data_IF_920681029140
#
_entry.id   IF_920681029140
#
_cell.length_a   1.000
_cell.length_b   1.000
_cell.length_c   1.000
_cell.angle_alpha   90.00
_cell.angle_beta   90.00
_cell.angle_gamma   90.00
#
_symmetry.space_group_name_H-M   'P 1'
#
loop_
_entity.id
_entity.type
_entity.pdbx_description
1 polymer ?
#
# COMPACT_ATOMS: atom_id res chain seq x y z
N UNK A 1 -19.26 5.38 43.19
CA UNK A 1 -20.27 5.16 42.34
C UNK A 1 -20.23 5.94 40.61
N UNK A 2 -19.48 6.80 40.72
CA UNK A 2 -19.32 7.49 39.67
C UNK A 2 -18.20 6.39 38.54
N UNK A 3 -18.14 5.25 39.02
CA UNK A 3 -16.63 4.84 38.49
C UNK A 3 -17.62 3.52 37.61
N UNK A 4 -18.73 3.28 37.85
CA UNK A 4 -19.86 1.86 37.17
C UNK A 4 -20.15 2.54 35.88
N UNK A 5 -20.77 3.63 35.48
CA UNK A 5 -21.49 4.37 34.86
C UNK A 5 -20.55 4.58 33.72
N UNK A 6 -19.27 4.65 33.81
CA UNK A 6 -17.92 4.74 32.95
C UNK A 6 -18.28 3.66 31.85
N UNK A 7 -17.63 2.30 32.60
CA UNK A 7 -17.44 1.22 32.35
C UNK A 7 -19.10 0.29 31.36
N UNK A 8 -20.27 1.01 31.86
CA UNK A 8 -21.67 0.57 31.16
C UNK A 8 -21.55 1.02 29.96
N UNK A 9 -21.12 2.57 29.48
CA UNK A 9 -21.05 3.32 28.08
C UNK A 9 -19.98 2.57 27.04
N UNK A 10 -19.29 2.24 27.73
CA UNK A 10 -18.16 1.35 26.79
C UNK A 10 -18.52 0.07 26.76
N UNK A 11 -19.56 -0.56 27.17
CA UNK A 11 -20.00 -1.98 27.37
C UNK A 11 -21.37 -1.32 25.89
N UNK A 12 -21.90 -0.19 26.37
CA UNK A 12 -23.03 -0.38 24.93
C UNK A 12 -22.43 0.14 23.67
N UNK A 13 -21.04 0.45 23.93
CA UNK A 13 -20.70 0.60 22.18
C UNK A 13 -20.37 -0.74 22.17
N UNK A 14 -19.88 -1.71 22.80
CA UNK A 14 -19.34 -2.80 22.20
C UNK A 14 -20.89 -3.76 22.42
N UNK A 15 -21.75 -3.27 22.36
CA UNK A 15 -22.81 -4.09 21.86
C UNK A 15 -23.19 -3.64 20.36
N UNK A 16 -22.86 -2.42 20.22
CA UNK A 16 -23.25 -1.71 18.78
C UNK A 16 -21.86 -3.10 17.77
N UNK A 17 -21.59 -3.03 18.50
CA UNK A 17 -20.37 -4.67 17.70
C UNK A 17 -21.19 -6.04 16.93
N UNK A 18 -22.12 -6.59 18.41
CA UNK A 18 -22.55 -7.23 18.36
C UNK A 18 -24.15 -7.33 16.65
N UNK A 19 -24.67 -6.21 16.87
CA UNK A 19 -25.63 -5.97 16.35
C UNK A 19 -25.12 -5.50 14.88
N UNK A 20 -24.04 -5.09 14.66
CA UNK A 20 -22.80 -4.61 13.31
C UNK A 20 -22.59 -5.73 12.76
N UNK A 21 -22.04 -7.09 13.72
CA UNK A 21 -22.11 -8.16 12.85
C UNK A 21 -22.64 -8.56 12.30
N UNK A 22 -24.01 -8.88 11.67
CA UNK A 22 -25.23 -9.45 10.96
C UNK A 22 -24.90 -8.60 9.84
N UNK A 23 -25.08 -6.95 10.11
CA UNK A 23 -24.92 -5.70 9.04
C UNK A 23 -23.45 -6.06 8.02
N UNK A 24 -22.33 -5.76 8.87
CA UNK A 24 -21.03 -6.36 8.27
C UNK A 24 -21.03 -7.68 7.75
N UNK A 25 -21.33 -8.83 7.89
CA UNK A 25 -21.80 -10.14 6.75
C UNK A 25 -22.44 -10.03 5.70
N UNK A 26 -23.45 -9.11 6.09
CA UNK A 26 -24.22 -8.48 4.58
C UNK A 26 -23.61 -7.49 3.53
N UNK A 27 -23.08 -6.77 4.52
CA UNK A 27 -22.13 -5.63 2.98
C UNK A 27 -20.81 -6.18 2.68
N UNK A 28 -20.21 -7.13 2.91
CA UNK A 28 -19.29 -7.91 2.48
C UNK A 28 -19.44 -8.88 0.98
N UNK A 29 -21.05 -8.92 1.03
CA UNK A 29 -21.69 -9.68 0.09
C UNK A 29 -21.82 -8.89 -1.64
N UNK A 30 -21.83 -7.75 -1.59
CA UNK A 30 -22.44 -6.92 -2.56
C UNK A 30 -21.16 -6.21 -3.88
N UNK A 31 -19.47 -6.24 -3.03
CA UNK A 31 -19.17 -5.36 -3.83
C UNK A 31 -17.33 -6.28 -3.84
N UNK A 32 -17.00 -7.50 -3.30
CA UNK A 32 -15.63 -7.64 -3.05
C UNK A 32 -15.56 -9.28 -3.88
N UNK A 33 -17.29 -10.00 -4.26
CA UNK A 33 -17.02 -11.43 -4.99
C UNK A 33 -16.20 -11.13 -6.02
N UNK A 34 -16.01 -10.02 -7.12
CA UNK A 34 -15.22 -10.57 -8.41
C UNK A 34 -13.41 -10.50 -8.19
N UNK A 35 -13.41 -9.99 -6.53
CA UNK A 35 -11.95 -10.09 -6.59
C UNK A 35 -11.92 -11.75 -5.27
N UNK A 36 -12.71 -11.95 -4.96
CA UNK A 36 -12.56 -13.18 -4.32
C UNK A 36 -12.61 -14.30 -5.29
N UNK A 37 -13.80 -14.31 -6.31
CA UNK A 37 -13.69 -15.51 -7.72
C UNK A 37 -12.33 -15.99 -8.15
N UNK A 38 -11.77 -14.48 -8.37
CA UNK A 38 -10.20 -14.52 -9.25
C UNK A 38 -9.14 -15.82 -7.84
N UNK A 39 -9.24 -16.37 -6.76
CA UNK A 39 -9.05 -17.04 -5.84
C UNK A 39 -9.68 -18.54 -6.06
N UNK A 40 -10.20 -19.09 -6.89
CA UNK A 40 -11.06 -20.46 -6.78
C UNK A 40 -9.29 -21.32 -7.09
N UNK A 41 -9.15 -21.98 -5.71
CA UNK A 41 -8.35 -23.01 -5.76
C UNK A 41 -8.08 -23.49 -4.69
N UNK A 42 -7.86 -22.84 -2.77
CA UNK A 42 -8.51 -23.55 -1.96
C UNK A 42 -9.52 -23.02 -0.65
N UNK A 43 -10.07 -24.00 -0.13
CA UNK A 43 -11.01 -23.47 0.58
C UNK A 43 -10.71 -23.08 2.25
N UNK A 44 -9.80 -21.93 2.48
CA UNK A 44 -9.47 -21.86 3.88
C UNK A 44 -11.19 -21.42 3.88
N UNK A 45 -11.76 -22.18 5.33
CA UNK A 45 -12.60 -21.53 5.97
C UNK A 45 -12.83 -20.30 6.41
N UNK A 46 -14.06 -19.90 5.81
CA UNK A 46 -14.57 -18.39 5.66
C UNK A 46 -15.10 -17.85 7.34
N UNK A 47 -15.27 -18.75 8.09
CA UNK A 47 -15.47 -18.59 9.22
C UNK A 47 -14.44 -18.75 10.25
N UNK A 48 -12.94 -19.18 9.45
CA UNK A 48 -11.52 -18.75 10.07
C UNK A 48 -11.14 -17.82 10.10
N UNK A 49 -11.29 -17.13 9.12
CA UNK A 49 -10.42 -16.05 8.52
C UNK A 49 -11.43 -14.62 8.84
N UNK A 50 -12.82 -14.98 9.03
CA UNK A 50 -13.52 -13.91 9.63
C UNK A 50 -13.17 -13.62 11.33
N UNK A 51 -13.15 -15.24 11.75
CA UNK A 51 -12.81 -15.40 13.33
C UNK A 51 -11.48 -14.61 13.81
N UNK A 52 -10.57 -14.60 12.52
CA UNK A 52 -8.95 -14.05 13.09
C UNK A 52 -9.05 -12.60 12.46
N UNK A 53 -9.80 -12.16 11.74
CA UNK A 53 -10.34 -10.69 11.45
C UNK A 53 -10.37 -9.98 13.15
N UNK A 54 -11.49 -10.66 13.05
CA UNK A 54 -12.38 -10.03 14.38
C UNK A 54 -11.21 -9.86 15.85
N UNK A 55 -10.32 -10.75 15.87
CA UNK A 55 -9.60 -10.88 17.02
C UNK A 55 -8.35 -10.05 16.77
N UNK A 56 -7.81 -9.76 15.26
CA UNK A 56 -7.07 -9.35 14.69
C UNK A 56 -7.43 -7.41 15.27
N UNK A 57 -8.48 -6.93 14.61
CA UNK A 57 -9.34 -5.30 14.87
C UNK A 57 -9.41 -5.13 16.49
N UNK A 58 -9.42 -6.70 17.42
CA UNK A 58 -10.13 -5.76 18.68
C UNK A 58 -8.48 -5.70 19.08
N UNK A 59 -7.96 -6.63 19.10
CA UNK A 59 -6.47 -6.18 19.74
C UNK A 59 -5.64 -5.27 19.24
N UNK A 60 -5.84 -4.88 18.00
CA UNK A 60 -5.23 -3.06 17.32
C UNK A 60 -6.16 -1.96 18.26
N UNK A 61 -7.55 -2.41 18.07
CA UNK A 61 -8.39 -1.21 18.47
C UNK A 61 -8.82 -0.99 19.84
N UNK A 62 -8.09 -2.11 20.91
CA UNK A 62 -8.12 -1.87 21.98
C UNK A 62 -6.74 -1.73 22.78
N UNK A 63 -5.47 -1.12 22.26
CA UNK A 63 -4.65 -1.18 22.16
C UNK A 63 -4.54 0.13 22.88
N UNK A 64 -4.96 0.17 24.69
CA UNK A 64 -4.91 1.60 25.37
C UNK A 64 -3.13 1.78 25.78
N UNK A 65 -2.35 1.51 25.50
CA UNK A 65 -0.88 1.77 25.73
C UNK A 65 -0.50 2.48 24.10
N UNK A 66 -0.98 2.50 23.30
CA UNK A 66 -0.78 3.56 22.10
C UNK A 66 -1.32 4.72 22.09
N UNK A 67 -0.96 5.39 22.75
CA UNK A 67 -1.60 7.20 23.20
C UNK A 67 -1.05 8.01 22.03
N UNK A 68 -1.90 7.73 20.98
CA UNK A 68 -1.19 8.84 19.75
C UNK A 68 -1.41 10.13 20.06
N UNK A 69 -1.05 11.08 19.53
CA UNK A 69 -0.91 12.55 19.64
C UNK A 69 -3.02 13.15 19.60
N UNK A 70 -3.23 13.95 20.28
CA UNK A 70 -4.53 14.55 20.61
C UNK A 70 -4.88 15.81 19.34
N UNK A 71 -6.06 15.22 18.64
CA UNK A 71 -6.81 15.90 17.02
C UNK A 71 -6.53 15.22 16.11
N UNK A 72 -5.51 13.53 16.00
CA UNK A 72 -5.94 12.52 15.14
C UNK A 72 -6.86 11.63 15.28
N UNK A 73 -7.62 11.15 13.80
CA UNK A 73 -8.48 10.79 13.57
C UNK A 73 -8.51 9.38 14.49
N UNK A 74 -9.99 8.85 14.70
CA UNK A 74 -9.88 7.99 15.24
C UNK A 74 -9.00 7.55 16.62
N UNK A 75 -8.67 8.77 17.11
CA UNK A 75 -7.58 8.61 18.29
C UNK A 75 -6.52 7.72 17.98
N UNK A 76 -5.82 7.97 16.72
CA UNK A 76 -4.96 7.37 16.06
C UNK A 76 -4.70 6.00 15.92
N UNK A 77 -5.97 4.95 16.37
CA UNK A 77 -6.49 3.71 15.98
C UNK A 77 -7.03 3.79 14.13
N UNK A 78 -6.39 3.09 13.24
CA UNK A 78 -6.71 3.07 12.28
C UNK A 78 -7.57 1.91 11.62
N UNK A 79 -7.43 0.94 12.04
CA UNK A 79 -7.29 -0.38 11.83
C UNK A 79 -9.01 -0.78 11.46
N UNK A 80 -9.44 -0.85 10.07
CA UNK A 80 -11.00 -1.01 9.53
C UNK A 80 -11.13 -2.96 9.71
N UNK A 81 -12.48 -3.29 9.97
CA UNK A 81 -12.49 -4.76 9.78
C UNK A 81 -12.26 -4.80 8.23
N UNK A 82 -13.21 -4.51 7.56
CA UNK A 82 -12.86 -4.68 5.97
C UNK A 82 -11.69 -4.80 5.13
N UNK A 83 -10.73 -3.53 5.71
CA UNK A 83 -9.18 -3.68 5.58
C UNK A 83 -8.63 -4.83 5.93
N UNK A 84 -8.69 -5.13 7.25
CA UNK A 84 -7.94 -6.81 8.11
C UNK A 84 -8.41 -7.46 7.15
N UNK A 85 -9.67 -7.54 6.97
CA UNK A 85 -10.18 -9.08 5.98
C UNK A 85 -9.41 -9.72 4.73
N UNK A 86 -9.83 -8.18 3.98
CA UNK A 86 -8.93 -8.23 2.94
C UNK A 86 -7.40 -8.69 2.67
N UNK A 87 -6.75 -7.59 3.96
CA UNK A 87 -5.58 -8.03 4.03
C UNK A 87 -5.32 -9.92 4.69
N UNK A 88 -6.29 -10.20 5.41
CA UNK A 88 -6.04 -11.21 5.48
C UNK A 88 -6.01 -12.96 4.74
N UNK A 89 -6.99 -12.28 3.99
CA UNK A 89 -7.42 -13.03 2.29
C UNK A 89 -6.77 -13.11 1.32
N UNK A 90 -5.68 -11.88 1.55
CA UNK A 90 -4.23 -11.60 0.76
C UNK A 90 -2.77 -12.63 1.52
N UNK A 91 -3.07 -12.62 2.74
CA UNK A 91 -2.28 -13.20 3.04
C UNK A 91 -1.76 -14.93 3.36
N UNK A 92 -3.63 -15.22 3.44
CA UNK A 92 -3.70 -16.50 3.27
C UNK A 92 -3.12 -17.24 1.66
N UNK A 93 -3.57 -16.41 0.67
CA UNK A 93 -3.17 -16.44 -0.58
C UNK A 93 -1.62 -16.59 -0.81
N UNK A 94 -1.07 -15.72 0.01
CA UNK A 94 0.48 -15.94 -0.26
C UNK A 94 0.99 -17.04 0.42
N UNK A 95 0.52 -17.38 1.71
CA UNK A 95 0.92 -18.40 2.35
C UNK A 95 0.66 -20.14 1.42
N UNK A 96 -0.13 -20.02 0.59
CA UNK A 96 -0.25 -21.48 -0.17
C UNK A 96 0.67 -20.90 -1.28
N UNK A 97 0.53 -19.64 -2.25
CA UNK A 97 1.29 -19.80 -3.31
C UNK A 97 2.85 -19.42 -3.11
N UNK A 98 3.23 -18.75 -2.09
CA UNK A 98 5.23 -18.33 -1.59
C UNK A 98 5.42 -19.46 -0.50
N UNK A 99 4.69 -20.21 0.52
CA UNK A 99 4.87 -20.31 1.60
C UNK A 99 5.00 -19.99 2.85
N UNK A 100 5.70 -19.76 4.20
CA UNK A 100 5.37 -19.48 5.14
C UNK A 100 6.45 -18.18 5.26
N UNK A 101 7.90 -18.37 4.70
CA UNK A 101 8.76 -16.98 4.69
C UNK A 101 8.46 -16.31 3.95
N UNK A 102 7.89 -16.48 2.72
CA UNK A 102 7.75 -14.86 1.51
C UNK A 102 6.55 -14.21 2.42
N UNK A 103 5.30 -15.10 2.70
CA UNK A 103 3.89 -14.71 3.06
C UNK A 103 4.07 -13.77 4.28
N UNK A 104 5.37 -13.55 5.49
CA UNK A 104 5.40 -13.61 6.15
C UNK A 104 5.30 -11.75 6.13
N UNK A 105 4.01 -11.41 7.13
CA UNK A 105 3.64 -10.07 7.12
C UNK A 105 5.00 -9.73 8.13
N UNK A 106 5.42 -8.20 7.36
CA UNK A 106 6.18 -7.07 8.21
C UNK A 106 5.61 -5.66 8.63
N UNK A 107 6.32 -5.25 9.49
CA UNK A 107 5.93 -3.86 10.30
C UNK A 107 6.51 -2.78 9.19
N UNK A 108 5.97 -2.17 9.30
CA UNK A 108 6.23 -1.17 8.01
C UNK A 108 5.75 0.74 8.22
N UNK A 109 5.83 1.40 7.99
CA UNK A 109 6.23 3.27 8.01
C UNK A 109 5.62 3.83 6.87
N UNK A 110 4.27 4.00 6.65
CA UNK A 110 3.46 5.07 5.68
C UNK A 110 3.49 6.67 5.96
N UNK A 111 4.29 7.24 5.47
CA UNK A 111 4.63 8.74 5.85
C UNK A 111 3.41 9.47 4.35
N UNK A 112 2.80 10.99 5.25
CA UNK A 112 2.04 11.54 3.79
C UNK A 112 1.24 12.56 5.08
N UNK A 113 1.10 13.48 3.59
CA UNK A 113 0.53 14.61 4.43
C UNK A 113 -0.30 14.69 5.61
N UNK A 114 -0.84 15.73 6.30
CA UNK A 114 -1.72 15.49 7.05
C UNK A 114 -3.12 15.48 6.85
N UNK A 115 -3.44 16.48 5.61
CA UNK A 115 -4.72 16.62 4.67
C UNK A 115 -5.03 15.30 4.13
N UNK A 116 -4.14 14.73 4.15
CA UNK A 116 -4.57 12.75 3.70
C UNK A 116 -5.16 11.86 5.01
N UNK A 117 -5.09 12.42 5.93
CA UNK A 117 -4.70 11.36 6.94
C UNK A 117 -6.25 10.94 7.01
N UNK A 118 -7.50 12.11 7.26
CA UNK A 118 -8.59 11.69 7.23
C UNK A 118 -9.36 10.29 6.22
N UNK A 119 -9.22 10.87 4.97
CA UNK A 119 -9.25 9.86 3.82
C UNK A 119 -8.76 8.73 3.73
N UNK A 120 -7.71 8.67 4.29
CA UNK A 120 -6.77 7.37 4.36
C UNK A 120 -7.19 6.43 5.36
N UNK A 121 -7.96 6.77 6.58
CA UNK A 121 -8.59 6.37 7.63
C UNK A 121 -10.43 5.77 7.22
N UNK A 122 -10.92 6.87 6.44
CA UNK A 122 -11.88 6.14 5.59
C UNK A 122 -11.96 4.92 4.56
N UNK A 123 -10.95 5.34 3.72
CA UNK A 123 -11.08 4.50 2.40
C UNK A 123 -9.45 3.60 2.53
N UNK A 124 -8.98 3.54 3.54
CA UNK A 124 -7.32 2.97 3.30
C UNK A 124 -6.53 3.87 2.50
N UNK A 125 -5.48 2.95 2.74
CA UNK A 125 -4.25 3.35 1.24
C UNK A 125 -4.77 3.05 0.20
N UNK A 126 -4.68 3.82 -1.11
CA UNK A 126 -5.48 3.66 -2.25
C UNK A 126 -3.93 3.35 -3.57
N UNK A 127 -3.88 2.63 -3.82
CA UNK A 127 -2.79 3.04 -5.28
C UNK A 127 -2.97 3.83 -6.05
N UNK A 128 -2.16 4.84 -6.34
CA UNK A 128 -2.76 5.89 -7.07
C UNK A 128 -3.39 5.48 -8.67
N UNK A 129 -4.35 5.75 -9.18
CA UNK A 129 -4.80 5.39 -10.51
C UNK A 129 -4.75 6.40 -12.16
N UNK A 130 -4.75 5.63 -12.93
CA UNK A 130 -4.89 6.33 -14.14
C UNK A 130 -5.93 7.06 -14.43
N UNK A 131 -7.07 6.15 -14.06
CA UNK A 131 -8.63 6.96 -14.35
C UNK A 131 -8.54 8.09 -13.38
N UNK A 132 -8.71 9.14 -13.68
CA UNK A 132 -9.17 10.58 -13.25
C UNK A 132 -10.43 9.96 -12.01
N UNK A 133 -11.09 9.78 -11.93
CA UNK A 133 -11.75 9.28 -10.85
C UNK A 133 -10.70 9.04 -9.64
N UNK A 134 -9.79 8.42 -9.71
CA UNK A 134 -8.05 8.36 -9.25
C UNK A 134 -7.75 9.16 -8.19
N UNK A 135 -6.66 8.39 -7.11
CA UNK A 135 -5.69 9.18 -6.82
C UNK A 135 -4.92 9.65 -7.45
N UNK A 136 -5.11 11.03 -7.70
CA UNK A 136 -4.00 12.04 -8.63
C UNK A 136 -2.56 11.66 -8.06
N UNK A 137 -1.30 11.30 -9.36
CA UNK A 137 0.20 11.67 -8.98
C UNK A 137 0.11 13.15 -9.14
N UNK A 138 0.76 13.22 -7.53
CA UNK A 138 1.20 14.62 -7.39
C UNK A 138 2.67 14.35 -7.58
N UNK A 139 3.64 13.59 -7.40
CA UNK A 139 4.65 13.57 -7.29
C UNK A 139 5.94 12.37 -7.94
N UNK A 140 6.51 12.72 -8.90
CA UNK A 140 7.17 11.58 -9.38
C UNK A 140 7.44 9.87 -8.70
N UNK A 141 7.27 8.70 -9.61
CA UNK A 141 6.89 7.09 -9.05
C UNK A 141 8.29 6.61 -9.49
N UNK A 142 9.55 7.20 -8.28
CA UNK A 142 10.48 6.58 -8.62
C UNK A 142 10.71 5.17 -8.88
N UNK A 143 10.05 3.79 -8.49
CA UNK A 143 10.18 2.51 -7.94
C UNK A 143 8.73 2.07 -9.15
N UNK A 144 7.88 2.88 -9.35
CA UNK A 144 6.23 2.45 -10.15
C UNK A 144 5.54 2.99 -9.28
N UNK A 145 4.40 2.45 -9.78
CA UNK A 145 3.42 2.99 -9.41
C UNK A 145 2.72 2.16 -8.26
N UNK A 146 2.19 2.55 -6.62
CA UNK A 146 2.17 1.87 -5.45
C UNK A 146 2.23 2.48 -4.92
N UNK A 147 1.77 1.79 -3.40
CA UNK A 147 2.02 2.45 -2.26
C UNK A 147 3.06 2.16 -1.58
N UNK A 148 3.95 3.18 -1.26
CA UNK A 148 5.49 3.57 -1.15
C UNK A 148 5.62 3.61 0.76
N UNK A 149 6.22 2.66 1.32
CA UNK A 149 6.04 2.14 2.75
C UNK A 149 8.09 2.18 3.03
N UNK A 150 8.38 1.93 4.11
CA UNK A 150 9.75 1.88 4.51
C UNK A 150 9.84 1.11 6.01
N UNK A 151 10.34 0.01 6.31
CA UNK A 151 10.16 -0.35 7.39
C UNK A 151 11.11 -0.03 8.74
N UNK A 152 12.27 1.33 8.23
CA UNK A 152 12.92 2.06 8.77
C UNK A 152 12.13 3.58 9.11
N UNK A 153 11.35 3.43 10.28
CA UNK A 153 11.23 5.09 10.70
C UNK A 153 11.54 6.62 10.63
N UNK A 154 12.89 6.15 11.28
CA UNK A 154 13.58 7.46 11.59
C UNK A 154 14.29 8.09 10.06
N UNK A 155 14.69 6.70 9.12
CA UNK A 155 14.98 7.09 7.59
C UNK A 155 13.67 7.49 6.53
N UNK A 156 12.34 6.93 7.18
CA UNK A 156 10.70 6.92 6.52
C UNK A 156 10.46 9.27 6.63
N UNK A 157 10.74 9.25 8.00
CA UNK A 157 10.64 10.25 8.47
C UNK A 157 11.01 11.29 7.67
N UNK A 158 12.89 11.58 7.70
CA UNK A 158 14.03 12.32 7.12
C UNK A 158 13.24 12.74 5.38
N UNK A 159 12.49 11.46 4.90
CA UNK A 159 12.66 11.78 3.36
C UNK A 159 11.15 11.93 2.56
N UNK A 160 10.18 11.39 3.85
CA UNK A 160 9.08 11.53 3.33
C UNK A 160 7.24 11.55 4.13
N UNK A 161 8.13 12.31 5.30
CA UNK A 161 6.98 13.22 6.31
C UNK A 161 6.33 14.20 5.28
N UNK A 162 6.53 15.05 4.82
CA UNK A 162 6.23 16.83 4.39
C UNK A 162 5.96 17.22 5.15
N UNK A 163 6.96 17.33 6.45
CA UNK A 163 6.16 18.40 7.90
C UNK A 163 5.15 17.64 8.51
N UNK A 164 4.56 16.44 7.96
CA UNK A 164 3.79 15.87 9.00
C UNK A 164 3.84 15.26 10.50
N UNK A 165 2.98 15.57 11.44
CA UNK A 165 3.61 15.43 12.91
C UNK A 165 3.51 13.81 12.99
N UNK A 166 2.54 12.86 12.57
CA UNK A 166 2.21 11.76 12.38
C UNK A 166 2.42 10.80 11.27
N UNK A 167 2.78 9.55 11.50
CA UNK A 167 3.03 8.56 10.04
C UNK A 167 2.17 7.10 10.65
N UNK A 168 1.72 6.68 9.93
CA UNK A 168 0.87 5.57 9.53
C UNK A 168 2.05 4.02 9.89
N UNK A 169 1.94 3.79 11.17
CA UNK A 169 2.26 2.29 11.37
C UNK A 169 1.58 1.15 10.79
N UNK A 170 2.10 0.25 9.75
CA UNK A 170 1.26 -0.28 9.50
C UNK A 170 1.61 -1.82 8.71
N UNK A 171 0.86 -3.05 8.91
CA UNK A 171 1.66 -4.61 8.52
C UNK A 171 1.64 -4.32 6.92
N UNK A 172 2.23 -4.93 6.41
CA UNK A 172 2.91 -4.92 5.10
C UNK A 172 3.13 -6.24 4.74
N UNK A 173 2.29 -7.14 3.41
CA UNK A 173 2.56 -8.25 2.49
C UNK A 173 3.34 -8.28 1.55
N UNK A 174 4.69 -8.15 1.67
CA UNK A 174 6.18 -7.89 0.48
C UNK A 174 5.83 -8.71 -0.67
N UNK A 175 5.67 -10.43 0.16
CA UNK A 175 5.69 -11.45 -1.35
C UNK A 175 7.33 -11.20 -1.16
N UNK A 176 7.33 -11.78 -3.09
CA UNK A 176 8.55 -12.19 -4.11
C UNK A 176 8.76 -10.18 -4.09
N UNK A 177 9.95 -9.94 -4.15
CA UNK A 177 10.41 -8.34 -4.16
C UNK A 177 11.69 -8.57 -5.24
N UNK A 178 10.87 -7.47 -6.11
CA UNK A 178 12.42 -6.56 -7.20
C UNK A 178 12.40 -5.33 -6.82
N UNK A 179 14.07 -6.11 -6.65
CA UNK A 179 15.06 -4.94 -6.88
C UNK A 179 14.95 -3.85 -7.59
N UNK A 180 15.14 -2.95 -7.46
CA UNK A 180 15.01 -1.61 -8.30
C UNK A 180 16.10 -0.84 -7.69
N UNK A 181 16.73 0.23 -8.29
CA UNK A 181 17.71 1.13 -8.10
C UNK A 181 17.37 2.11 -8.99
N UNK A 182 17.02 3.45 -8.56
CA UNK A 182 16.99 4.85 -8.80
C UNK A 182 17.72 5.16 -10.29
N UNK A 183 17.15 6.12 -11.01
CA UNK A 183 17.33 6.51 -12.44
C UNK A 183 17.52 5.50 -13.24
N UNK A 184 17.14 3.92 -13.30
CA UNK A 184 16.88 3.05 -14.35
C UNK A 184 15.33 2.93 -14.75
N UNK A 185 14.93 2.71 -15.63
CA UNK A 185 13.70 1.99 -16.17
C UNK A 185 12.47 3.71 -15.53
N UNK A 186 11.26 3.58 -16.32
CA UNK A 186 9.94 3.43 -16.38
C UNK A 186 9.29 2.93 -15.53
N UNK A 187 8.50 3.10 -14.15
CA UNK A 187 7.82 2.01 -13.08
C UNK A 187 7.76 0.86 -13.78
N UNK A 188 7.24 0.15 -12.55
CA UNK A 188 6.64 -1.43 -12.74
C UNK A 188 5.52 -0.93 -13.54
N UNK A 189 6.14 -1.32 -14.84
CA UNK A 189 5.04 -1.13 -16.04
C UNK A 189 4.06 -2.30 -15.44
N UNK A 190 2.83 -2.13 -16.33
CA UNK A 190 2.23 -3.90 -16.04
C UNK A 190 2.69 -4.49 -16.22
N UNK A 191 3.61 -4.76 -17.50
CA UNK A 191 4.25 -5.57 -17.86
C UNK A 191 5.66 -6.61 -16.91
N UNK A 192 5.43 -6.41 -15.92
CA UNK A 192 6.18 -6.85 -14.91
C UNK A 192 5.83 -8.76 -14.67
N UNK A 193 5.19 -9.21 -15.19
CA UNK A 193 4.77 -10.51 -15.22
C UNK A 193 4.20 -11.27 -13.89
N UNK A 194 3.73 -11.94 -13.37
CA UNK A 194 3.12 -12.64 -12.40
C UNK A 194 3.79 -12.77 -11.07
N UNK A 195 5.16 -12.80 -11.33
CA UNK A 195 6.82 -13.41 -10.72
C UNK A 195 6.93 -12.78 -9.62
N UNK A 196 6.71 -10.94 -9.15
CA UNK A 196 6.95 -10.27 -8.00
C UNK A 196 5.36 -9.72 -7.83
N UNK A 197 5.38 -9.38 -6.25
CA UNK A 197 4.11 -9.19 -5.56
C UNK A 197 4.72 -7.72 -5.06
N UNK A 198 6.04 -7.01 -4.90
CA UNK A 198 6.29 -5.74 -4.48
C UNK A 198 7.67 -5.43 -5.23
N UNK A 199 7.85 -3.77 -5.28
CA UNK A 199 9.19 -3.67 -5.63
C UNK A 199 10.03 -2.85 -4.30
N UNK A 200 11.36 -3.62 -3.90
CA UNK A 200 12.58 -3.05 -3.07
C UNK A 200 13.18 -2.38 -4.21
N UNK A 201 12.51 -0.98 -3.46
CA UNK A 201 13.22 0.13 -4.40
C UNK A 201 14.81 0.59 -3.16
N UNK A 202 15.73 1.04 -3.87
CA UNK A 202 17.20 0.97 -3.25
C UNK A 202 17.43 2.56 -3.88
N UNK A 203 17.65 3.56 -2.96
CA UNK A 203 18.55 4.73 -3.83
C UNK A 203 19.94 4.54 -3.36
N UNK A 204 20.61 5.38 -4.53
CA UNK A 204 22.32 5.39 -4.01
C UNK A 204 22.30 6.45 -2.90
N UNK A 205 23.61 5.96 -1.59
CA UNK A 205 23.75 6.92 -0.84
C UNK A 205 22.87 6.95 0.12
N UNK A 206 21.97 6.06 0.17
CA UNK A 206 21.08 6.00 1.31
C UNK A 206 20.52 4.43 1.53
N UNK A 207 20.92 4.56 3.22
CA UNK A 207 20.27 3.17 3.54
C UNK A 207 18.87 2.55 3.89
N UNK A 208 17.77 3.34 3.29
CA UNK A 208 16.70 2.67 3.78
C UNK A 208 16.10 2.00 2.11
N UNK A 209 15.57 0.99 2.71
CA UNK A 209 14.97 0.20 1.79
C UNK A 209 13.50 0.54 1.43
N UNK A 210 12.83 1.06 0.29
CA UNK A 210 11.69 1.59 0.47
C UNK A 210 10.83 0.31 -0.14
N UNK A 211 9.84 -0.04 -0.03
CA UNK A 211 8.81 -1.21 -0.67
C UNK A 211 7.87 -0.18 -1.31
N UNK A 212 7.37 -0.80 -2.59
CA UNK A 212 6.18 -0.45 -3.01
C UNK A 212 5.22 -1.58 -3.51
N UNK A 213 3.54 -1.54 -3.01
CA UNK A 213 3.10 -2.59 -2.78
C UNK A 213 1.90 -2.41 -4.13
N UNK A 214 2.18 -2.75 -5.29
CA UNK A 214 0.85 -2.69 -6.01
C UNK A 214 -0.63 -2.79 -5.62
N UNK A 215 -0.92 -3.55 -4.41
CA UNK A 215 -2.46 -3.70 -4.26
C UNK A 215 -2.20 -2.80 -2.97
N UNK A 216 -3.96 -2.38 -2.43
CA UNK A 216 -4.04 -1.89 -1.22
C UNK A 216 -4.11 -2.68 -0.19
N UNK A 217 -4.51 -4.16 -0.56
CA UNK A 217 -4.72 -5.60 0.26
C UNK A 217 -3.64 -6.06 0.67
N UNK A 218 -2.62 -5.01 0.02
CA UNK A 218 -0.51 -5.26 0.89
C UNK A 218 -0.92 -5.20 1.56
N UNK A 219 -1.35 -3.87 2.31
CA UNK A 219 -1.24 -3.26 3.33
C UNK A 219 -2.42 -3.17 4.33
N UNK A 220 -2.02 -2.71 5.91
CA UNK A 220 -3.38 -2.83 6.64
C UNK A 220 -2.72 -1.46 7.40
N UNK A 221 -3.11 -0.57 7.71
CA UNK A 221 -2.70 0.72 8.31
C UNK A 221 -3.33 0.46 9.77
N UNK A 222 -2.14 0.21 10.72
CA UNK A 222 -3.19 0.08 12.08
C UNK A 222 -3.41 0.96 12.81
N UNK A 223 -2.15 2.07 13.24
CA UNK A 223 -2.01 2.92 13.76
C UNK A 223 -1.74 4.33 13.43
N UNK A 224 -2.06 5.32 13.68
CA UNK A 224 -1.91 6.75 13.50
C UNK A 224 -0.49 7.47 14.38
N UNK A 225 0.38 7.19 14.57
CA UNK A 225 1.27 7.57 15.67
C UNK A 225 2.32 8.78 15.47
N UNK A 226 3.02 9.36 16.54
CA UNK A 226 3.95 10.27 16.54
C UNK A 226 5.31 9.49 17.13
N UNK A 227 6.22 10.23 17.13
CA UNK A 227 7.31 9.62 17.61
C UNK A 227 7.30 9.00 19.34
N UNK A 228 6.26 9.41 19.72
CA UNK A 228 6.64 9.20 21.27
C UNK A 228 5.84 7.88 21.15
N UNK A 229 4.70 7.55 20.50
CA UNK A 229 3.50 6.61 20.70
C UNK A 229 3.78 5.37 19.73
N UNK A 230 5.08 5.93 18.77
CA UNK A 230 6.21 4.60 17.97
C UNK A 230 6.25 3.27 18.82
N UNK A 231 7.04 3.26 19.72
CA UNK A 231 7.50 2.08 20.55
C UNK A 231 6.29 1.63 21.35
N UNK A 232 5.29 1.98 21.67
CA UNK A 232 3.94 1.19 22.02
C UNK A 232 3.45 0.23 20.48
N UNK A 233 3.20 0.90 19.20
CA UNK A 233 2.44 0.60 18.11
C UNK A 233 3.33 -0.29 17.76
N UNK A 234 4.60 -0.35 17.78
CA UNK A 234 5.35 -1.68 16.83
C UNK A 234 5.39 -2.52 18.31
N UNK A 235 5.48 -2.33 19.38
CA UNK A 235 5.11 -3.30 20.07
C UNK A 235 3.72 -4.28 19.93
N UNK A 236 2.60 -3.31 19.87
CA UNK A 236 1.17 -4.09 19.64
C UNK A 236 1.01 -4.69 17.99
N UNK A 237 1.89 -4.03 17.37
CA UNK A 237 2.05 -4.68 15.67
C UNK A 237 2.57 -5.85 15.75
N UNK A 238 3.47 -6.10 16.59
CA UNK A 238 4.03 -7.57 16.98
C UNK A 238 3.83 -8.31 17.24
N UNK A 239 2.55 -8.12 18.46
CA UNK A 239 1.53 -9.05 19.15
C UNK A 239 0.37 -9.52 17.61
N UNK A 240 -0.29 -8.43 17.18
CA UNK A 240 -0.66 -8.69 15.85
C UNK A 240 -0.08 -9.96 14.64
N UNK A 241 1.28 -9.60 14.24
CA UNK A 241 2.13 -10.44 13.64
C UNK A 241 2.29 -12.08 14.03
N UNK A 242 2.07 -12.07 15.66
CA UNK A 242 2.12 -13.27 16.18
C UNK A 242 0.72 -14.23 15.88
N UNK A 243 -0.60 -13.35 16.15
CA UNK A 243 -1.83 -13.81 16.29
C UNK A 243 -2.00 -14.52 14.95
N UNK A 244 -1.52 -13.00 13.45
CA UNK A 244 -1.69 -13.98 11.96
C UNK A 244 -0.84 -15.18 11.71
N UNK A 245 0.52 -15.23 12.89
CA UNK A 245 1.09 -16.58 12.27
C UNK A 245 0.74 -17.86 12.26
N UNK A 246 -0.45 -17.60 13.56
CA UNK A 246 -0.78 -18.76 14.11
C UNK A 246 -0.99 -19.71 12.93
N UNK A 247 -0.94 -21.24 12.98
CA UNK A 247 -1.46 -22.47 12.08
C UNK A 247 -2.45 -22.02 11.42
N UNK A 248 -2.95 -22.03 10.49
CA UNK A 248 -3.92 -22.08 9.70
C UNK A 248 -4.88 -23.44 9.59
N UNK A 249 -5.62 -23.46 9.28
CA UNK A 249 -6.12 -25.01 8.60
C UNK A 249 -6.71 -24.76 7.32
N UNK A 250 -5.84 -24.64 6.61
CA UNK A 250 -5.38 -24.70 5.20
C UNK A 250 -5.68 -26.06 4.76
N UNK A 251 -6.46 -26.76 4.24
CA UNK A 251 -6.72 -28.37 3.73
C UNK A 251 -5.31 -28.42 2.93
N UNK A 252 -4.99 -29.45 2.12
CA UNK A 252 -4.05 -29.64 1.37
C UNK A 252 -4.91 -29.49 -0.11
N UNK A 253 -4.71 -28.77 -1.15
CA UNK A 253 -5.24 -28.56 -2.05
C UNK A 253 -5.08 -29.92 -2.77
N UNK A 254 -5.85 -31.23 -2.90
CA UNK A 254 -6.23 -32.25 -3.74
C UNK A 254 -5.11 -31.97 -5.05
N UNK A 255 -4.50 -32.83 -5.13
CA UNK A 255 -3.24 -33.01 -6.69
C UNK A 255 -4.29 -32.10 -7.66
N UNK A 256 -3.53 -31.52 -8.56
CA UNK A 256 -4.11 -30.75 -9.29
C UNK A 256 -4.83 -32.42 -10.39
N UNK A 257 -6.12 -32.37 -10.13
CA UNK A 257 -6.64 -33.71 -10.67
C UNK A 257 -5.94 -33.71 -12.31
N UNK A 258 -5.23 -35.01 -12.73
CA UNK A 258 -4.25 -35.08 -14.00
C UNK A 258 -5.16 -34.37 -14.92
N UNK A 259 -5.49 -33.36 -15.82
CA UNK A 259 -6.17 -33.28 -16.92
C UNK A 259 -6.16 -34.00 -17.47
N UNK A 260 -7.50 -34.59 -17.46
CA UNK A 260 -7.75 -36.29 -18.33
C UNK A 260 -7.20 -36.28 -19.33
N UNK A 261 -5.74 -37.01 -19.53
CA UNK A 261 -5.20 -37.58 -20.41
C UNK A 261 -5.89 -37.17 -22.07
N UNK A 262 -5.48 -36.32 -22.78
CA UNK A 262 -6.24 -36.24 -24.17
C UNK A 262 -5.96 -37.69 -24.69
N UNK A 263 -7.26 -38.71 -24.49
CA UNK A 263 -7.07 -39.78 -24.89
C UNK A 263 -7.12 -39.57 -26.84
N UNK A 264 -5.95 -39.25 -27.01
CA UNK A 264 -5.75 -39.62 -29.02
C UNK A 264 -6.96 -39.75 -29.40
N UNK A 265 -7.33 -38.25 -29.71
CA UNK A 265 -8.08 -38.08 -31.33
C UNK A 265 -7.22 -38.28 -32.25
N UNK A 266 -7.30 -39.42 -32.94
CA UNK A 266 -6.18 -40.02 -33.86
C UNK A 266 -6.44 -39.97 -35.03
N UNK A 267 -7.87 -39.35 -35.19
CA UNK A 267 -8.47 -39.38 -36.47
C UNK A 267 -9.54 -38.09 -37.07
N UNK A 268 -9.00 -37.24 -36.77
CA UNK A 268 -9.75 -35.69 -37.44
C UNK A 268 -8.85 -35.56 -38.93
N UNK A 269 -9.81 -36.04 -39.74
CA UNK A 269 -9.03 -35.67 -41.35
C UNK A 269 -8.79 -34.22 -41.24
N UNK A 270 -7.67 -34.16 -42.20
CA UNK A 270 -6.80 -32.55 -42.71
C UNK A 270 -8.38 -31.55 -43.48
N UNK A 271 -8.83 -30.67 -42.64
CA UNK A 271 -9.17 -29.72 -43.05
C UNK A 271 -8.42 -28.72 -43.99
N UNK A 272 -8.50 -28.68 -45.44
CA UNK A 272 -7.48 -27.99 -46.03
C UNK A 272 -7.40 -26.62 -45.58
N UNK A 273 -6.44 -25.95 -44.94
CA UNK A 273 -6.02 -24.52 -44.85
C UNK A 273 -6.08 -23.54 -46.44
N UNK A 274 -7.26 -22.73 -46.75
CA UNK A 274 -7.23 -21.76 -47.44
C UNK A 274 -5.59 -21.01 -47.88
N UNK A 275 -5.44 -20.22 -49.38
CA UNK A 275 -4.77 -20.12 -49.33
C UNK A 275 -3.99 -18.59 -48.37
N UNK A 276 -2.87 -18.36 -48.30
CA UNK A 276 -2.46 -17.20 -47.38
C UNK A 276 -2.19 -16.25 -48.77
N UNK A 277 -3.27 -15.09 -48.61
CA UNK A 277 -3.42 -14.01 -49.04
C UNK A 277 -2.23 -13.01 -49.21
N UNK A 278 -1.86 -12.97 -49.38
CA UNK A 278 -0.50 -11.85 -49.47
C UNK A 278 -1.25 -10.58 -49.46
N UNK A 279 -1.28 -9.73 -47.97
CA UNK A 279 -1.80 -9.03 -48.23
C UNK A 279 -0.34 -7.99 -47.35
N UNK A 280 0.58 -7.86 -48.40
CA UNK A 280 1.67 -6.62 -48.38
C UNK A 280 0.42 -5.43 -48.52
N UNK A 281 -0.38 -4.72 -47.26
CA UNK A 281 -0.29 -3.49 -47.30
C UNK A 281 0.50 -2.29 -45.90
N UNK A 282 1.53 -1.79 -46.81
CA UNK A 282 2.05 -0.54 -46.10
C UNK A 282 1.14 0.33 -45.59
N UNK A 283 1.12 0.44 -44.14
CA UNK A 283 0.85 1.51 -43.28
C UNK A 283 1.70 2.30 -42.62
N UNK A 284 2.51 3.09 -43.37
CA UNK A 284 3.45 3.82 -42.92
C UNK A 284 2.69 4.71 -42.11
N UNK A 285 3.22 4.93 -40.82
CA UNK A 285 2.78 5.09 -39.72
C UNK A 285 3.32 6.90 -39.82
N UNK A 286 2.53 7.71 -39.25
CA UNK A 286 2.58 9.40 -39.33
C UNK A 286 4.38 9.48 -38.79
N UNK A 287 5.28 10.20 -39.39
CA UNK A 287 6.52 10.72 -38.73
C UNK A 287 5.53 12.08 -37.70
N UNK A 288 5.84 11.70 -36.64
CA UNK A 288 5.74 12.94 -35.12
C UNK A 288 6.84 13.89 -35.81
N UNK A 289 6.68 14.66 -36.36
CA UNK A 289 7.69 16.19 -36.22
C UNK A 289 7.45 16.60 -35.39
N UNK A 290 8.73 16.80 -34.08
CA UNK A 290 9.22 17.64 -33.18
C UNK A 290 8.55 18.82 -33.84
N UNK A 291 7.57 19.84 -33.33
CA UNK A 291 7.55 20.83 -33.53
C UNK A 291 8.20 21.92 -32.52
N UNK A 292 8.86 22.49 -32.92
CA UNK A 292 9.63 23.80 -31.74
C UNK A 292 9.12 24.17 -32.04
N UNK A 293 8.36 24.70 -30.10
CA UNK A 293 8.25 25.18 -29.78
C UNK A 293 9.04 26.64 -29.65
N UNK A 294 8.78 27.65 -30.73
CA UNK A 294 9.43 29.27 -30.63
C UNK A 294 8.15 29.84 -29.38
N UNK A 295 8.49 30.75 -28.32
CA UNK A 295 8.42 31.54 -27.20
C UNK A 295 8.63 33.19 -28.06
N UNK A 296 7.24 33.27 -28.58
CA UNK A 296 7.32 34.65 -28.98
C UNK A 296 7.28 35.27 -27.31
N UNK A 297 8.27 36.43 -27.56
CA UNK A 297 8.22 37.27 -26.39
C UNK A 297 7.28 38.56 -26.50
N UNK A 298 6.16 39.31 -26.06
CA UNK A 298 5.39 40.24 -26.06
C UNK A 298 5.28 40.44 -24.63
N UNK A 299 5.96 41.68 -24.53
CA UNK A 299 6.15 42.72 -23.45
C UNK A 299 4.55 43.28 -23.19
N UNK A 300 4.26 43.78 -22.43
CA UNK A 300 3.82 44.93 -22.18
C UNK A 300 4.44 45.91 -21.15
N UNK A 301 4.70 47.24 -21.63
CA UNK A 301 5.25 48.28 -20.96
C UNK A 301 4.77 48.93 -19.73
N UNK A 302 5.22 49.68 -18.90
CA UNK A 302 5.22 50.44 -17.89
C UNK A 302 3.82 50.92 -17.35
N UNK A 303 3.42 50.43 -15.97
CA UNK A 303 2.50 51.28 -15.35
C UNK A 303 2.66 50.90 -13.39
N UNK A 304 3.90 52.06 -12.87
CA UNK A 304 4.41 52.35 -11.71
C UNK A 304 3.47 52.52 -10.96
N UNK A 305 3.36 52.12 -9.32
CA UNK A 305 3.26 52.44 -8.50
C UNK A 305 3.36 51.85 -7.02
N UNK A 306 4.95 51.40 -6.48
CA UNK A 306 5.22 51.82 -4.96
C UNK A 306 4.29 50.92 -4.21
N UNK A 307 4.48 49.92 -3.27
CA UNK A 307 4.83 49.22 -2.14
C UNK A 307 5.22 48.13 -1.96
N UNK A 308 6.11 47.28 -1.74
CA UNK A 308 6.81 46.47 -0.97
C UNK A 308 6.09 46.36 0.62
N UNK A 309 6.61 44.75 1.50
CA UNK A 309 7.38 43.74 0.96
C UNK A 309 6.96 42.60 0.57
N UNK A 310 7.54 42.16 -0.01
CA UNK A 310 8.77 40.71 -0.01
C UNK A 310 8.29 39.56 0.99
N UNK A 311 7.99 38.02 0.60
CA UNK A 311 8.81 37.43 -0.71
C UNK A 311 8.49 36.06 -0.26
N UNK A 312 7.43 35.54 -0.40
CA UNK A 312 6.74 33.85 -0.64
C UNK A 312 7.23 33.36 -1.75
N UNK A 313 8.39 33.08 -2.18
CA UNK A 313 8.12 31.18 -2.65
C UNK A 313 9.68 31.13 -2.84
N UNK A 314 9.67 29.41 -2.87
CA UNK A 314 10.48 28.51 -4.28
C UNK A 314 12.26 28.94 -3.70
N UNK A 315 12.80 28.33 -2.97
CA UNK A 315 13.65 27.27 -3.39
C UNK A 315 13.84 26.03 -2.38
N UNK A 316 13.35 24.99 -2.78
CA UNK A 316 13.57 23.90 -1.86
C UNK A 316 14.36 23.05 -2.81
N UNK A 317 15.64 23.34 -2.80
CA UNK A 317 16.52 22.53 -3.58
C UNK A 317 17.70 23.43 -3.18
N UNK A 318 18.97 22.27 -2.27
CA UNK A 318 20.45 22.80 -1.86
C UNK A 318 20.41 23.55 -0.85
N UNK A 319 20.45 22.67 0.31
CA UNK A 319 21.79 23.12 1.49
C UNK A 319 21.41 22.24 2.51
N UNK A 320 22.40 20.66 2.04
CA UNK A 320 23.02 20.18 3.54
C UNK A 320 24.30 20.87 2.87
N UNK A 321 24.37 21.43 3.69
CA UNK A 321 25.83 22.29 4.04
C UNK A 321 26.64 21.03 5.32
N UNK A 322 27.34 20.51 5.28
CA UNK A 322 28.79 21.22 5.09
C UNK A 322 28.91 21.57 6.74
N UNK A 323 29.01 21.19 7.77
CA UNK A 323 29.06 21.32 9.15
C UNK A 323 29.66 20.12 9.79
N UNK A 324 31.17 19.92 9.47
CA UNK A 324 32.51 19.40 10.30
C UNK A 324 33.31 20.34 10.05
N UNK A 325 33.70 21.62 10.70
CA UNK A 325 34.61 22.23 10.69
C UNK A 325 35.15 22.61 12.11
N UNK A 326 36.13 22.28 12.87
CA UNK A 326 37.07 22.69 13.73
C UNK A 326 37.01 22.10 14.89
N UNK A 327 38.12 21.41 15.48
CA UNK A 327 38.94 21.51 16.33
C UNK A 327 40.31 20.58 16.84
N UNK A 328 41.14 21.22 16.21
CA UNK A 328 42.44 20.37 16.78
C UNK A 328 42.55 20.78 18.41
N UNK A 329 43.09 19.81 18.70
CA UNK A 329 43.63 19.99 20.47
C UNK A 329 45.46 19.69 20.03
N UNK A 330 46.16 20.57 20.36
CA UNK A 330 47.24 20.53 20.49
C UNK A 330 47.43 20.59 22.02
N UNK A 331 48.61 19.66 22.46
CA UNK A 331 48.67 18.98 23.84
C UNK A 331 49.46 17.87 23.75
#
# INVERSE_FOLDING_TARGET
MLDISRRLKTAEECVGLQQDRASLLALAQNGQLQELERCRGVEVDEDVVTERTVRLVELLRNAEEVRPPKGLPCEGKVVSFDNALAFLLRYVRFLRELGPDLASPQVTFHWTAEENFQSIVESNLRVPSADPAGVKKKHGAAFGRGIYTCPDYKMAKEDFSYGASATFACLALVGRQKVRHHGKGHGLSESHGADFDSVLGRMPGRNCATWVLPASDQILPCFLVDEVALPAAVAKLRQALALIREPWPIKPTSPPREAPEEEHRKDAPAEKQPPRGDEDELLQAPRWRRGDRQTSSLEPDSGDATLRPSGAEAICMRKCLKATGGKRFAG
#
